data_IF_424844741368
#
_entry.id   IF_424844741368
#
_cell.length_a   1.000
_cell.length_b   1.000
_cell.length_c   1.000
_cell.angle_alpha   90.00
_cell.angle_beta   90.00
_cell.angle_gamma   90.00
#
_symmetry.space_group_name_H-M   'P 1'
#
loop_
_entity.id
_entity.type
_entity.pdbx_description
1 polymer ?
#
# COMPACT_ATOMS: atom_id res chain seq x y z
N UNK A 1 6.84 39.36 -22.68
CA UNK A 1 7.25 38.11 -22.65
C UNK A 1 7.64 37.31 -21.29
N UNK A 2 7.06 36.29 -20.77
CA UNK A 2 7.11 36.16 -19.36
C UNK A 2 8.55 35.70 -19.09
N UNK A 3 9.20 35.92 -17.82
CA UNK A 3 9.85 35.15 -17.42
C UNK A 3 9.40 34.32 -16.12
N UNK A 4 9.50 33.03 -16.01
CA UNK A 4 8.95 32.18 -15.35
C UNK A 4 10.07 31.77 -14.47
N UNK A 5 9.17 31.92 -12.61
CA UNK A 5 10.08 31.12 -11.69
C UNK A 5 9.47 29.88 -11.30
N UNK A 6 10.00 29.17 -11.12
CA UNK A 6 10.38 27.50 -11.10
C UNK A 6 10.79 27.17 -9.25
N UNK A 7 9.79 26.83 -8.95
CA UNK A 7 10.35 26.29 -7.20
C UNK A 7 10.05 24.82 -7.23
N UNK A 8 11.02 24.18 -6.28
CA UNK A 8 10.68 22.93 -5.85
C UNK A 8 10.70 23.35 -4.45
N UNK A 9 9.48 22.20 -4.54
CA UNK A 9 8.66 21.92 -2.65
C UNK A 9 9.66 21.54 -1.63
N UNK A 10 10.78 20.95 -2.35
CA UNK A 10 11.76 20.27 -1.63
C UNK A 10 12.91 20.05 -2.39
N UNK A 11 14.55 20.35 -1.59
CA UNK A 11 15.35 20.00 -2.79
C UNK A 11 16.01 18.38 -2.94
N UNK A 12 15.05 17.46 -1.72
CA UNK A 12 15.16 16.11 -1.67
C UNK A 12 13.70 15.77 -1.46
N UNK A 13 13.36 14.52 -2.17
CA UNK A 13 12.28 13.62 -2.27
C UNK A 13 12.79 11.99 -2.13
N UNK A 14 12.21 11.26 -0.67
CA UNK A 14 12.57 9.62 -0.45
C UNK A 14 11.29 9.36 -1.17
N UNK A 15 12.15 7.70 -1.17
CA UNK A 15 11.25 7.04 -2.53
C UNK A 15 10.58 6.14 -1.62
N UNK A 16 9.26 5.94 -1.63
CA UNK A 16 8.65 5.01 -1.09
C UNK A 16 8.78 3.31 -0.79
N UNK A 17 9.00 2.65 -0.19
CA UNK A 17 9.16 1.38 -0.38
C UNK A 17 8.75 0.77 -2.04
N UNK A 18 7.88 0.86 -1.97
CA UNK A 18 7.47 0.88 -3.98
C UNK A 18 8.38 1.78 -4.88
N UNK A 19 9.75 2.32 -4.41
CA UNK A 19 10.42 2.79 -5.12
C UNK A 19 9.45 4.09 -6.96
N UNK A 20 8.90 4.59 -5.52
CA UNK A 20 8.23 5.69 -6.31
C UNK A 20 8.04 7.07 -5.12
N UNK A 21 8.11 7.85 -6.03
CA UNK A 21 7.55 9.35 -5.07
C UNK A 21 6.51 9.91 -6.43
N UNK A 22 6.45 10.96 -5.24
CA UNK A 22 5.56 12.51 -5.85
C UNK A 22 6.24 13.71 -5.68
N UNK A 23 6.56 14.57 -6.18
CA UNK A 23 7.42 16.11 -5.81
C UNK A 23 6.69 16.75 -6.55
N UNK A 24 6.33 18.23 -5.86
CA UNK A 24 5.70 19.33 -6.58
C UNK A 24 6.56 20.42 -6.99
N UNK A 25 6.49 20.83 -7.89
CA UNK A 25 6.90 22.41 -8.39
C UNK A 25 5.85 23.17 -8.62
N UNK A 26 6.04 24.58 -7.83
CA UNK A 26 5.73 25.63 -7.81
C UNK A 26 5.86 26.90 -8.86
N UNK A 27 5.06 26.83 -10.04
CA UNK A 27 5.87 27.89 -11.53
C UNK A 27 4.89 29.18 -11.16
N UNK A 28 5.62 30.13 -11.47
CA UNK A 28 4.76 31.46 -10.86
C UNK A 28 5.18 32.55 -12.59
N UNK A 29 4.23 33.16 -12.80
CA UNK A 29 4.32 34.11 -13.88
C UNK A 29 3.94 35.28 -12.79
N UNK A 30 4.97 36.24 -13.46
CA UNK A 30 5.30 37.65 -12.95
C UNK A 30 5.08 38.47 -13.81
N UNK A 31 4.75 37.98 -14.99
CA UNK A 31 4.35 38.83 -15.62
C UNK A 31 2.59 39.56 -15.93
N UNK A 32 2.39 40.75 -16.83
CA UNK A 32 0.88 41.47 -16.61
C UNK A 32 -0.17 40.73 -17.52
N UNK A 33 0.00 39.57 -18.44
CA UNK A 33 -0.49 38.88 -19.01
C UNK A 33 -0.44 37.75 -18.49
N UNK A 34 -1.97 36.74 -18.90
CA UNK A 34 -1.74 35.98 -18.82
C UNK A 34 -0.76 34.68 -20.31
N UNK A 35 -0.08 33.70 -19.60
CA UNK A 35 0.73 32.79 -20.15
C UNK A 35 0.25 31.62 -20.22
N UNK A 36 0.39 30.39 -21.08
CA UNK A 36 0.62 28.94 -21.08
C UNK A 36 1.32 28.68 -20.74
N UNK A 37 1.62 27.84 -19.54
CA UNK A 37 3.03 27.49 -19.12
C UNK A 37 3.33 26.03 -19.75
N UNK A 38 4.27 25.45 -20.25
CA UNK A 38 4.56 24.26 -20.41
C UNK A 38 5.72 23.60 -19.51
N UNK A 39 5.27 22.74 -18.48
CA UNK A 39 6.52 21.69 -17.37
C UNK A 39 7.14 20.85 -18.29
N UNK A 40 8.49 20.35 -17.90
CA UNK A 40 8.81 19.27 -18.05
C UNK A 40 9.75 18.93 -16.89
N UNK A 41 9.78 17.54 -16.93
CA UNK A 41 11.22 16.80 -16.03
C UNK A 41 12.54 17.07 -17.28
N UNK A 42 13.55 17.89 -16.14
CA UNK A 42 14.98 17.34 -17.10
C UNK A 42 15.71 16.68 -16.19
N UNK A 43 15.92 15.03 -16.39
CA UNK A 43 16.64 14.35 -15.50
C UNK A 43 18.11 15.06 -15.78
N UNK A 44 18.95 14.64 -14.40
CA UNK A 44 20.50 14.65 -14.58
C UNK A 44 20.83 13.29 -14.02
N UNK A 45 22.15 12.74 -14.02
CA UNK A 45 23.02 11.81 -12.56
C UNK A 45 23.04 10.77 -13.38
N UNK A 46 22.45 10.77 -15.02
CA UNK A 46 21.89 9.23 -15.06
C UNK A 46 20.65 8.69 -15.00
N UNK A 47 19.66 9.98 -14.37
CA UNK A 47 17.86 9.45 -14.42
C UNK A 47 17.39 9.19 -15.94
N UNK A 48 17.02 8.41 -15.87
CA UNK A 48 16.18 8.27 -17.13
C UNK A 48 14.73 8.94 -17.13
N UNK A 49 13.94 10.00 -18.00
CA UNK A 49 13.34 10.71 -18.37
C UNK A 49 12.07 10.13 -18.14
N UNK A 50 12.33 8.66 -18.66
CA UNK A 50 11.12 7.49 -18.37
C UNK A 50 10.14 7.03 -17.05
N UNK A 51 10.96 7.30 -15.72
CA UNK A 51 10.84 7.40 -14.69
C UNK A 51 9.61 8.18 -13.98
N UNK A 52 9.58 9.36 -14.94
CA UNK A 52 8.49 10.82 -14.44
C UNK A 52 7.80 10.72 -15.33
N UNK A 53 6.21 11.43 -14.79
CA UNK A 53 4.89 11.81 -15.36
C UNK A 53 4.66 12.53 -14.85
N UNK A 54 4.28 14.08 -15.33
CA UNK A 54 3.78 15.21 -14.96
C UNK A 54 2.29 15.23 -15.11
N UNK A 55 1.82 15.52 -13.71
CA UNK A 55 0.25 15.56 -14.50
C UNK A 55 -0.44 16.90 -15.26
N UNK A 56 -1.05 17.01 -16.19
CA UNK A 56 -1.26 17.63 -16.94
C UNK A 56 -0.11 18.77 -17.29
N UNK A 57 1.10 18.81 -17.71
CA UNK A 57 2.38 19.58 -17.95
C UNK A 57 1.88 21.25 -19.06
N UNK A 58 0.70 20.97 -19.32
CA UNK A 58 1.08 22.76 -20.14
C UNK A 58 -0.45 22.98 -19.44
N UNK A 59 -0.29 24.27 -18.61
CA UNK A 59 -1.40 25.26 -17.76
C UNK A 59 -1.34 26.59 -18.51
N UNK A 60 -2.54 27.30 -18.22
CA UNK A 60 -2.59 28.60 -18.00
C UNK A 60 -2.31 29.23 -17.20
N UNK A 61 -1.63 30.09 -16.89
CA UNK A 61 -1.19 30.92 -15.50
C UNK A 61 -2.11 32.81 -15.82
N UNK A 62 -2.45 33.21 -14.59
CA UNK A 62 -3.19 33.98 -14.87
C UNK A 62 -1.34 35.26 -14.54
N UNK A 63 -1.82 36.57 -14.41
CA UNK A 63 -0.85 37.63 -14.52
C UNK A 63 -0.54 37.32 -12.61
N UNK A 64 0.59 37.47 -12.43
CA UNK A 64 1.17 37.46 -11.24
C UNK A 64 0.48 36.06 -10.16
N UNK A 65 0.35 35.09 -10.89
CA UNK A 65 -0.12 34.25 -10.72
C UNK A 65 0.81 33.10 -10.74
N UNK A 66 0.05 31.93 -9.38
CA UNK A 66 1.22 30.53 -9.26
C UNK A 66 0.26 29.28 -9.58
N UNK A 67 1.01 27.89 -9.97
CA UNK A 67 0.46 26.91 -9.74
C UNK A 67 1.19 25.93 -10.01
N UNK A 68 0.95 24.86 -9.23
CA UNK A 68 1.53 23.60 -8.52
C UNK A 68 1.59 22.41 -9.74
N UNK A 69 3.06 21.92 -10.20
CA UNK A 69 2.95 20.54 -10.78
C UNK A 69 3.06 19.83 -10.21
N UNK A 70 2.63 18.74 -9.75
CA UNK A 70 2.78 17.35 -9.51
C UNK A 70 3.30 16.58 -10.39
N UNK A 71 4.67 16.08 -10.26
CA UNK A 71 5.57 15.02 -10.93
C UNK A 71 5.46 13.94 -9.83
N UNK A 72 5.30 12.90 -10.66
CA UNK A 72 5.22 11.44 -10.11
C UNK A 72 6.71 10.47 -10.64
N UNK A 73 7.28 10.51 -9.77
CA UNK A 73 8.17 9.53 -9.96
C UNK A 73 8.43 7.91 -9.11
N UNK A 74 8.52 7.19 -10.46
CA UNK A 74 8.46 6.07 -10.51
C UNK A 74 9.79 5.13 -11.03
N UNK A 75 10.75 4.41 -9.93
CA UNK A 75 11.97 3.83 -10.65
C UNK A 75 11.74 2.41 -10.84
N UNK A 76 12.17 2.15 -12.58
CA UNK A 76 11.50 1.13 -12.74
C UNK A 76 12.65 -0.71 -11.50
N UNK A 77 12.03 -1.54 -11.38
CA UNK A 77 12.96 -2.70 -10.98
C UNK A 77 14.19 -3.26 -11.55
N UNK A 78 15.21 -3.43 -10.95
CA UNK A 78 16.47 -3.42 -11.39
C UNK A 78 17.22 -2.00 -11.42
N UNK A 79 16.85 -1.04 -11.70
CA UNK A 79 17.62 0.11 -11.63
C UNK A 79 18.28 0.26 -10.47
N UNK A 80 20.09 0.41 -10.62
CA UNK A 80 21.16 1.06 -10.31
C UNK A 80 21.07 1.67 -8.68
N UNK A 81 21.48 1.14 -7.66
CA UNK A 81 21.43 2.09 -6.61
C UNK A 81 22.05 2.93 -6.61
N UNK A 82 21.81 3.94 -5.79
CA UNK A 82 22.74 5.30 -6.19
C UNK A 82 21.86 6.69 -5.98
N UNK A 83 22.81 7.43 -5.97
CA UNK A 83 21.93 9.19 -5.86
C UNK A 83 21.55 9.69 -7.40
N UNK A 84 20.58 9.92 -7.53
CA UNK A 84 20.20 10.53 -9.01
C UNK A 84 19.31 11.80 -8.70
N UNK A 85 19.44 12.56 -9.50
CA UNK A 85 18.75 13.85 -9.34
C UNK A 85 17.59 14.87 -11.18
N UNK A 86 16.83 15.39 -10.82
CA UNK A 86 16.54 16.12 -11.69
C UNK A 86 16.21 17.85 -11.39
N UNK A 87 15.75 18.19 -12.42
CA UNK A 87 15.46 19.70 -12.34
C UNK A 87 13.67 19.57 -13.12
N UNK A 88 12.60 20.59 -12.75
CA UNK A 88 11.74 21.32 -13.14
C UNK A 88 12.20 22.21 -13.98
N UNK A 89 11.21 22.47 -15.35
CA UNK A 89 11.83 23.20 -16.24
C UNK A 89 10.11 23.94 -16.80
N UNK A 90 10.72 25.39 -17.24
CA UNK A 90 9.40 25.80 -17.37
C UNK A 90 9.26 27.19 -18.52
N UNK A 91 8.18 26.79 -19.50
CA UNK A 91 8.87 27.73 -20.93
C UNK A 91 7.05 28.10 -21.33
N UNK A 92 7.15 29.30 -22.09
CA UNK A 92 6.07 29.20 -22.84
C UNK A 92 6.06 28.91 -24.10
N UNK A 93 4.42 28.19 -24.22
CA UNK A 93 3.83 27.39 -25.03
C UNK A 93 3.28 28.20 -26.30
N UNK A 94 3.49 29.42 -25.98
CA UNK A 94 3.76 30.70 -27.40
C UNK A 94 4.58 31.54 -27.66
N UNK A 95 5.64 30.92 -26.68
CA UNK A 95 7.37 31.80 -27.15
C UNK A 95 7.98 30.60 -27.70
N UNK A 96 8.78 30.80 -28.32
CA UNK A 96 10.51 29.70 -28.24
C UNK A 96 10.84 29.82 -27.01
N UNK A 97 11.42 27.97 -26.68
CA UNK A 97 11.45 27.67 -25.94
C UNK A 97 12.83 28.34 -25.13
N UNK A 98 13.99 28.10 -26.33
CA UNK A 98 15.23 28.94 -26.09
C UNK A 98 15.05 30.05 -25.32
N UNK A 99 14.16 31.00 -25.23
CA UNK A 99 14.01 32.41 -24.77
C UNK A 99 13.37 32.54 -23.56
N UNK A 100 12.57 31.74 -23.45
CA UNK A 100 11.72 31.51 -21.84
C UNK A 100 11.89 30.57 -20.82
N UNK A 101 12.60 29.71 -21.20
CA UNK A 101 13.07 28.85 -20.02
C UNK A 101 13.67 29.08 -19.27
N UNK A 102 13.23 28.38 -17.93
CA UNK A 102 13.59 28.70 -16.99
C UNK A 102 13.50 27.12 -15.88
N UNK A 103 15.12 26.64 -15.02
CA UNK A 103 14.80 25.63 -14.43
C UNK A 103 14.54 25.89 -12.93
N UNK A 104 14.36 25.27 -12.22
CA UNK A 104 14.12 25.01 -10.76
C UNK A 104 15.22 24.66 -9.94
N UNK A 105 15.66 24.42 -8.84
CA UNK A 105 16.16 24.35 -8.19
C UNK A 105 16.38 22.92 -8.29
N UNK A 106 17.72 22.16 -7.86
CA UNK A 106 18.29 20.55 -8.11
C UNK A 106 17.19 19.58 -7.26
N UNK A 107 16.63 18.43 -7.21
CA UNK A 107 15.74 17.74 -6.45
C UNK A 107 16.32 16.16 -6.74
N UNK A 108 16.82 15.97 -5.79
CA UNK A 108 17.63 14.82 -5.65
C UNK A 108 16.80 13.64 -4.68
N UNK A 109 17.14 12.47 -5.28
CA UNK A 109 16.23 11.23 -4.44
C UNK A 109 17.02 9.60 -4.44
N UNK A 110 17.47 8.98 -3.65
CA UNK A 110 17.98 8.00 -3.49
C UNK A 110 17.27 6.50 -3.39
N UNK A 111 18.33 5.89 -4.61
CA UNK A 111 17.68 4.37 -4.25
C UNK A 111 18.39 3.36 -3.73
N UNK A 112 18.04 2.92 -3.43
CA UNK A 112 18.25 2.26 -2.41
C UNK A 112 18.85 0.62 -2.93
N UNK A 113 19.91 -0.03 -2.28
CA UNK A 113 20.75 -1.09 -2.90
C UNK A 113 19.52 -2.36 -2.24
N UNK A 114 19.08 -3.02 -3.36
CA UNK A 114 18.34 -4.35 -2.85
C UNK A 114 18.83 -5.09 -2.48
N UNK A 115 18.69 -5.27 -0.78
CA UNK A 115 19.36 -6.45 -0.12
C UNK A 115 19.57 -7.82 -0.63
N UNK A 116 20.75 -8.39 -1.52
CA UNK A 116 20.21 -10.08 -1.75
C UNK A 116 19.42 -10.66 -0.88
N UNK A 117 18.72 -11.74 -1.82
CA UNK A 117 17.87 -12.75 -0.85
C UNK A 117 18.60 -13.78 -0.14
N UNK A 118 17.69 -13.63 1.20
CA UNK A 118 18.70 -14.46 2.08
C UNK A 118 18.95 -16.05 1.66
N UNK A 119 19.98 -16.29 1.58
CA UNK A 119 20.85 -17.56 1.24
C UNK A 119 19.97 -18.53 1.36
N UNK A 120 19.35 -19.29 0.67
CA UNK A 120 18.81 -20.54 0.98
C UNK A 120 20.05 -21.57 1.60
N UNK A 121 19.78 -21.55 3.24
CA UNK A 121 20.73 -21.95 3.93
C UNK A 121 20.53 -23.66 3.51
N UNK A 122 21.14 -24.54 2.97
CA UNK A 122 20.89 -25.88 2.40
C UNK A 122 21.73 -26.65 3.74
N UNK A 123 21.60 -26.39 4.92
CA UNK A 123 22.03 -26.97 6.00
C UNK A 123 20.97 -27.81 6.33
N UNK A 124 19.60 -27.96 6.01
CA UNK A 124 18.93 -28.61 6.87
C UNK A 124 18.68 -30.46 5.92
N UNK A 125 19.66 -29.91 4.81
CA UNK A 125 19.66 -31.28 3.94
C UNK A 125 20.91 -32.31 4.82
N UNK A 126 22.19 -31.12 5.40
CA UNK A 126 23.14 -31.95 5.68
C UNK A 126 23.38 -32.32 7.08
N UNK A 127 22.34 -31.82 7.79
CA UNK A 127 21.73 -32.64 9.18
C UNK A 127 21.03 -33.97 8.87
N UNK A 128 19.98 -34.31 7.59
CA UNK A 128 19.46 -35.16 7.37
C UNK A 128 20.02 -36.13 6.85
N UNK A 129 20.99 -36.12 6.20
CA UNK A 129 22.41 -36.63 5.21
C UNK A 129 23.01 -37.56 6.31
N UNK A 130 23.52 -36.75 7.76
CA UNK A 130 24.20 -37.00 8.95
C UNK A 130 23.26 -37.76 9.13
N UNK A 131 22.28 -37.84 9.64
CA UNK A 131 20.92 -38.54 10.31
C UNK A 131 21.01 -40.01 9.89
N UNK A 132 20.65 -40.15 8.33
CA UNK A 132 20.58 -41.21 7.63
C UNK A 132 21.45 -42.15 7.81
N UNK A 133 23.05 -41.35 7.39
CA UNK A 133 24.26 -42.30 8.06
C UNK A 133 24.16 -43.10 9.43
N UNK A 134 23.92 -41.87 10.65
CA UNK A 134 23.91 -42.62 11.70
C UNK A 134 22.95 -44.00 11.86
N UNK A 135 21.55 -43.81 11.10
CA UNK A 135 20.47 -44.52 11.37
C UNK A 135 21.04 -45.59 10.25
N UNK A 136 21.65 -45.62 9.26
CA UNK A 136 22.14 -46.88 8.57
C UNK A 136 23.36 -47.43 9.62
N UNK A 137 24.12 -46.80 10.19
CA UNK A 137 25.16 -47.15 11.07
C UNK A 137 24.91 -47.96 12.45
N UNK A 138 23.82 -47.54 12.73
CA UNK A 138 22.95 -48.13 13.78
C UNK A 138 22.02 -49.38 13.26
N UNK A 139 21.69 -49.58 11.79
CA UNK A 139 20.92 -50.60 11.32
C UNK A 139 22.07 -51.71 10.91
N UNK A 140 23.47 -51.36 10.54
CA UNK A 140 24.05 -52.28 10.59
C UNK A 140 24.81 -52.75 11.77
N UNK A 141 24.93 -52.05 13.19
CA UNK A 141 25.11 -52.67 14.20
C UNK A 141 24.58 -53.41 15.12
N UNK A 142 23.26 -53.39 14.46
CA UNK A 142 22.09 -54.20 15.17
C UNK A 142 22.08 -55.16 14.45
N UNK A 143 22.56 -55.58 12.79
CA UNK A 143 21.92 -56.89 12.37
C UNK A 143 23.28 -57.50 12.42
N UNK A 144 24.85 -56.82 12.37
CA UNK A 144 25.80 -57.66 12.74
C UNK A 144 26.48 -58.25 14.14
N UNK A 145 25.47 -57.94 14.82
CA UNK A 145 25.97 -58.33 16.68
C UNK A 145 26.28 -59.78 16.47
N UNK A 146 27.17 -60.63 17.15
CA UNK A 146 27.40 -61.85 17.48
C UNK A 146 26.58 -62.33 18.79
N UNK A 147 25.66 -63.33 18.34
CA UNK A 147 25.03 -63.12 19.99
C UNK A 147 25.62 -64.29 20.63
N UNK A 148 25.40 -63.77 22.16
CA UNK A 148 26.20 -64.54 22.93
C UNK A 148 25.32 -64.59 24.53
N UNK A 149 24.85 -66.06 24.48
CA UNK A 149 23.94 -66.97 25.29
C UNK A 149 23.73 -66.04 26.96
N UNK A 150 22.82 -65.56 27.23
CA UNK A 150 21.88 -65.70 28.85
C UNK A 150 22.55 -65.95 29.75
N UNK A 151 21.97 -65.76 31.05
CA UNK A 151 20.74 -65.37 31.78
C UNK A 151 20.36 -64.78 32.70
N UNK A 152 19.08 -64.33 33.31
CA UNK A 152 18.42 -63.80 34.50
C UNK A 152 18.68 -64.58 35.70
N UNK A 153 18.38 -63.69 36.87
CA UNK A 153 17.50 -63.87 37.55
C UNK A 153 16.57 -62.36 38.61
N UNK A 154 15.15 -62.21 37.90
CA UNK A 154 14.74 -62.03 39.69
C UNK A 154 14.83 -61.18 40.50
N UNK A 155 14.05 -60.26 40.46
CA UNK A 155 13.01 -59.43 42.08
C UNK A 155 12.92 -57.91 41.72
N UNK A 156 11.58 -57.50 41.45
CA UNK A 156 10.66 -56.80 42.06
C UNK A 156 11.19 -55.88 43.09
N UNK A 157 10.88 -54.68 42.55
CA UNK A 157 9.46 -53.25 43.11
C UNK A 157 10.21 -52.37 44.46
N UNK A 158 9.38 -51.13 44.61
CA UNK A 158 8.33 -50.53 43.11
C UNK A 158 8.73 -48.92 43.74
N UNK A 159 7.82 -48.37 42.86
CA UNK A 159 7.08 -46.97 43.30
C UNK A 159 8.02 -45.79 42.61
N UNK A 160 7.70 -45.00 41.50
CA UNK A 160 6.28 -43.83 42.10
C UNK A 160 5.46 -43.46 40.76
N UNK A 161 4.33 -43.09 41.20
CA UNK A 161 3.13 -42.47 40.07
C UNK A 161 3.07 -41.80 39.39
N UNK A 162 2.85 -41.13 38.37
CA UNK A 162 2.55 -40.46 37.83
C UNK A 162 2.01 -40.25 36.63
N UNK A 163 0.49 -40.32 36.48
CA UNK A 163 -0.63 -39.99 35.30
C UNK A 163 -0.95 -38.31 35.71
N UNK A 164 -1.70 -37.89 34.65
CA UNK A 164 -1.08 -38.07 32.76
C UNK A 164 -1.25 -36.75 32.83
N UNK A 165 -0.35 -35.95 31.92
CA UNK A 165 -0.30 -34.82 31.20
C UNK A 165 -1.18 -35.11 30.08
N UNK A 166 -2.42 -34.91 30.01
CA UNK A 166 -3.56 -34.26 28.61
C UNK A 166 -3.11 -34.02 27.65
N UNK A 167 -2.19 -34.20 26.88
CA UNK A 167 -1.96 -33.46 25.30
C UNK A 167 -3.27 -33.25 24.87
N UNK A 168 -3.45 -31.63 24.48
CA UNK A 168 -4.45 -31.04 24.26
C UNK A 168 -3.78 -31.20 22.50
N UNK A 169 -4.16 -31.97 22.04
CA UNK A 169 -4.08 -32.29 20.59
C UNK A 169 -4.31 -30.67 20.02
N UNK A 170 -3.24 -30.66 18.82
CA UNK A 170 -2.62 -29.22 18.38
C UNK A 170 -4.44 -29.61 16.61
N UNK A 171 -5.29 -28.92 16.99
CA UNK A 171 -5.99 -28.35 16.00
C UNK A 171 -5.52 -28.14 15.02
N UNK A 172 -6.58 -28.97 13.46
CA UNK A 172 -5.81 -28.86 12.58
C UNK A 172 -5.29 -27.70 11.86
N UNK A 173 -4.40 -27.56 10.89
CA UNK A 173 -3.64 -25.82 10.66
C UNK A 173 -5.01 -25.98 10.04
N UNK A 174 -6.34 -24.49 10.26
CA UNK A 174 -7.25 -24.09 9.15
C UNK A 174 -6.36 -23.29 8.15
N UNK A 175 -7.37 -23.93 6.70
CA UNK A 175 -6.58 -22.89 5.85
C UNK A 175 -6.58 -21.34 5.44
N UNK A 176 -6.10 -21.24 4.55
CA UNK A 176 -5.77 -19.67 4.73
C UNK A 176 -7.32 -18.84 5.04
N UNK A 177 -7.64 -17.78 5.65
CA UNK A 177 -8.52 -17.11 6.36
C UNK A 177 -9.35 -16.47 5.35
N UNK A 178 -10.27 -16.06 4.69
CA UNK A 178 -10.85 -15.19 3.93
C UNK A 178 -12.18 -14.40 4.99
N UNK A 179 -12.02 -13.34 4.90
CA UNK A 179 -12.94 -12.24 5.84
C UNK A 179 -13.34 -11.43 4.89
N UNK A 180 -14.26 -11.59 4.64
CA UNK A 180 -15.31 -10.38 3.98
C UNK A 180 -16.18 -9.86 4.49
N UNK A 181 -16.38 -8.39 4.91
CA UNK A 181 -17.39 -7.02 5.48
C UNK A 181 -17.87 -6.30 4.34
N UNK A 182 -19.34 -6.19 4.25
CA UNK A 182 -19.94 -4.69 4.00
C UNK A 182 -19.88 -3.58 4.61
N UNK A 183 -19.24 -2.84 3.94
CA UNK A 183 -18.42 -1.48 4.59
C UNK A 183 -19.69 -1.04 5.71
N UNK A 184 -20.86 -1.08 5.30
CA UNK A 184 -22.16 -0.60 6.15
C UNK A 184 -22.47 -1.20 7.23
N UNK A 185 -21.99 -2.64 7.46
CA UNK A 185 -22.01 -3.36 8.78
C UNK A 185 -20.92 -3.15 9.71
N UNK A 186 -19.83 -2.44 9.25
CA UNK A 186 -19.11 -2.04 9.99
C UNK A 186 -19.36 -0.34 11.17
N UNK A 187 -20.35 -0.16 10.65
CA UNK A 187 -20.95 1.25 10.94
C UNK A 187 -21.69 1.20 12.77
N UNK A 188 -21.56 1.70 13.40
CA UNK A 188 -20.65 3.20 13.72
C UNK A 188 -19.32 3.05 13.20
N UNK A 189 -18.87 3.89 13.40
CA UNK A 189 -17.32 4.56 13.26
C UNK A 189 -17.12 4.55 14.56
N UNK A 190 -15.77 4.17 14.71
CA UNK A 190 -15.06 3.99 16.24
C UNK A 190 -14.21 5.54 16.33
N UNK A 191 -14.27 6.36 15.33
CA UNK A 191 -13.58 7.32 15.54
C UNK A 191 -13.69 8.30 14.01
N UNK A 192 -14.10 9.36 14.11
CA UNK A 192 -14.59 10.75 13.20
C UNK A 192 -13.24 11.95 13.30
N UNK A 193 -12.60 12.12 12.12
CA UNK A 193 -11.97 13.29 12.38
C UNK A 193 -13.05 14.50 10.68
N UNK A 194 -13.14 15.69 11.47
CA UNK A 194 -13.69 16.33 10.52
C UNK A 194 -14.65 15.80 9.87
N UNK A 195 -15.50 15.06 10.22
CA UNK A 195 -16.89 14.87 9.64
C UNK A 195 -17.55 14.64 11.32
N UNK A 196 -18.81 14.86 11.01
CA UNK A 196 -20.09 14.56 12.22
C UNK A 196 -21.03 13.06 11.97
N UNK A 197 -21.26 12.16 12.62
CA UNK A 197 -21.93 11.21 12.58
C UNK A 197 -23.29 11.05 11.22
N UNK A 198 -24.06 12.09 11.37
CA UNK A 198 -24.82 12.21 10.45
C UNK A 198 -24.00 12.34 9.10
N UNK A 199 -22.84 12.86 8.90
CA UNK A 199 -22.26 12.80 7.21
C UNK A 199 -21.87 11.14 6.92
N UNK A 200 -21.91 10.02 7.27
CA UNK A 200 -21.78 8.50 7.45
C UNK A 200 -22.99 8.21 7.18
N UNK A 201 -23.33 7.71 6.28
CA UNK A 201 -25.06 7.22 5.88
C UNK A 201 -24.88 6.00 5.23
N UNK A 202 -25.66 5.05 5.19
CA UNK A 202 -26.21 3.55 4.40
C UNK A 202 -26.52 4.27 3.01
N UNK A 203 -26.17 4.17 1.80
CA UNK A 203 -26.84 4.40 0.53
C UNK A 203 -27.38 3.22 0.13
N UNK A 204 -29.00 2.88 0.04
CA UNK A 204 -29.61 2.20 -0.75
C UNK A 204 -29.46 2.29 -2.67
N UNK A 205 -29.31 1.39 -3.05
CA UNK A 205 -29.55 1.02 -4.26
C UNK A 205 -29.99 2.07 -5.41
N UNK A 206 -29.26 3.24 -5.99
CA UNK A 206 -29.21 4.15 -7.20
C UNK A 206 -28.56 4.37 -7.77
N UNK A 207 -29.16 5.04 -8.66
CA UNK A 207 -27.74 6.11 -9.83
C UNK A 207 -27.67 5.03 -11.02
N UNK A 208 -28.26 4.27 -11.20
CA UNK A 208 -27.71 3.15 -12.26
C UNK A 208 -27.04 1.75 -11.53
N UNK A 209 -26.84 1.88 -10.68
CA UNK A 209 -25.98 1.02 -10.23
C UNK A 209 -26.13 0.07 -9.12
N UNK A 210 -25.91 -1.19 -8.56
CA UNK A 210 -26.33 -2.31 -7.20
C UNK A 210 -25.03 -2.81 -6.51
N UNK A 211 -25.04 -2.10 -5.49
CA UNK A 211 -24.24 -2.73 -5.00
C UNK A 211 -24.73 -4.07 -4.08
N UNK A 212 -23.04 -4.43 -3.22
CA UNK A 212 -23.76 -5.83 -2.60
C UNK A 212 -24.43 -5.70 -0.89
N UNK A 213 -25.24 -6.45 -1.05
CA UNK A 213 -26.51 -5.93 -0.03
C UNK A 213 -27.28 -4.83 0.07
N UNK A 214 -27.58 -4.40 -1.18
CA UNK A 214 -28.34 -3.10 -1.87
C UNK A 214 -28.11 -2.09 -0.92
N UNK A 215 -26.79 -1.86 -0.83
CA UNK A 215 -26.54 -0.74 0.41
C UNK A 215 -24.49 -0.56 -0.10
N UNK A 216 -24.74 0.52 0.46
CA UNK A 216 -22.58 1.04 0.35
C UNK A 216 -22.69 2.05 1.68
N UNK A 217 -21.75 2.05 2.56
CA UNK A 217 -21.10 3.02 2.90
C UNK A 217 -20.72 3.88 2.30
N UNK A 218 -21.66 5.32 2.82
CA UNK A 218 -21.36 6.51 2.12
C UNK A 218 -21.01 8.23 3.34
N UNK A 219 -20.00 8.36 2.55
CA UNK A 219 -19.55 9.59 3.49
C UNK A 219 -20.66 11.06 2.31
N UNK A 220 -20.82 11.59 3.33
CA UNK A 220 -21.31 12.89 2.22
C UNK A 220 -20.99 13.86 3.33
N UNK A 221 -20.30 14.54 2.81
CA UNK A 221 -19.48 15.95 3.18
C UNK A 221 -18.80 16.56 2.13
N UNK A 222 -18.96 18.60 2.78
CA UNK A 222 -17.48 19.39 2.11
C UNK A 222 -16.07 19.34 2.73
N UNK A 223 -16.11 18.51 3.76
CA UNK A 223 -14.80 19.38 4.80
C UNK A 223 -13.88 18.11 3.71
N UNK A 224 -12.68 19.36 4.35
CA UNK A 224 -10.98 18.77 3.99
C UNK A 224 -10.96 17.80 5.05
N UNK A 225 -9.81 16.78 4.79
CA UNK A 225 -8.66 16.29 5.72
C UNK A 225 -9.63 15.16 6.58
N UNK A 226 -10.82 15.02 6.06
CA UNK A 226 -11.96 14.21 7.17
C UNK A 226 -11.15 12.90 6.90
N UNK A 227 -11.04 12.07 8.35
CA UNK A 227 -11.30 10.55 8.49
C UNK A 227 -12.34 9.92 8.72
N UNK A 228 -12.77 8.48 8.65
CA UNK A 228 -13.81 7.75 9.02
C UNK A 228 -12.90 6.59 9.56
N UNK A 229 -12.67 5.97 11.11
CA UNK A 229 -12.33 4.51 11.21
C UNK A 229 -13.41 3.89 11.59
N UNK A 230 -13.58 2.57 11.29
CA UNK A 230 -14.22 1.49 11.78
C UNK A 230 -13.26 0.20 12.29
N UNK A 231 -14.08 -0.47 13.17
CA UNK A 231 -13.58 -1.80 13.63
C UNK A 231 -13.69 -3.04 12.87
N UNK A 232 -13.00 -3.75 12.51
CA UNK A 232 -13.02 -5.14 12.11
C UNK A 232 -12.07 -6.55 12.87
N UNK A 233 -12.62 -7.28 12.26
CA UNK A 233 -12.07 -8.71 13.64
C UNK A 233 -11.10 -9.77 12.07
N UNK A 234 -10.16 -10.13 12.18
CA UNK A 234 -9.29 -11.00 11.85
C UNK A 234 -9.46 -12.05 12.50
N UNK A 235 -9.36 -13.60 12.07
CA UNK A 235 -9.46 -15.07 12.95
C UNK A 235 -8.23 -15.35 13.50
N UNK A 236 -7.06 -15.36 12.49
CA UNK A 236 -5.67 -15.73 12.91
C UNK A 236 -4.64 -14.63 12.30
N UNK A 237 -3.18 -14.86 12.86
CA UNK A 237 -2.36 -14.13 12.46
C UNK A 237 -1.22 -14.25 11.02
N UNK A 238 -1.54 -12.92 10.13
CA UNK A 238 -0.61 -13.95 9.37
C UNK A 238 -0.62 -12.13 8.36
N UNK A 239 0.03 -12.62 6.99
CA UNK A 239 -0.30 -11.85 6.14
C UNK A 239 -1.60 -11.70 5.56
N UNK A 240 -2.19 -10.32 5.21
CA UNK A 240 -3.20 -10.45 4.56
C UNK A 240 -3.63 -9.58 3.46
N UNK A 241 -4.20 -9.70 2.05
CA UNK A 241 -4.12 -9.04 0.85
C UNK A 241 -5.15 -8.58 1.36
N UNK A 242 -5.25 -6.85 1.65
CA UNK A 242 -6.66 -6.04 1.72
C UNK A 242 -7.06 -6.15 0.16
N UNK A 243 -8.19 -5.65 0.14
CA UNK A 243 -9.00 -5.46 -0.95
C UNK A 243 -10.16 -4.94 -0.56
N UNK A 244 -10.97 -4.33 -1.71
CA UNK A 244 -12.19 -3.34 -1.57
C UNK A 244 -12.86 -3.07 -2.83
N UNK A 245 -14.19 -2.92 -2.45
CA UNK A 245 -15.49 -2.38 -4.07
C UNK A 245 -15.58 -0.51 -3.38
N UNK A 246 -14.75 0.08 -4.29
CA UNK A 246 -15.29 1.21 -4.24
C UNK A 246 -16.35 1.78 -5.28
N UNK A 247 -16.97 2.40 -4.76
CA UNK A 247 -18.19 3.61 -5.55
C UNK A 247 -17.14 4.73 -6.31
N UNK A 248 -17.17 5.24 -7.60
CA UNK A 248 -16.66 6.75 -7.70
C UNK A 248 -17.83 7.22 -8.62
N UNK A 249 -18.08 8.79 -8.67
CA UNK A 249 -19.24 9.94 -8.90
C UNK A 249 -18.14 10.92 -9.26
N UNK A 250 -18.92 12.35 -9.99
CA UNK A 250 -18.67 13.47 -10.25
C UNK A 250 -18.66 14.11 -8.89
N UNK A 251 -18.67 13.91 -8.06
CA UNK A 251 -18.49 14.72 -6.41
C UNK A 251 -17.71 13.96 -5.37
N UNK A 252 -16.82 12.36 -5.92
CA UNK A 252 -16.44 12.39 -4.83
C UNK A 252 -14.82 12.40 -5.20
N UNK A 253 -14.03 12.03 -3.39
CA UNK A 253 -13.14 12.64 -3.45
C UNK A 253 -12.04 11.66 -3.36
N UNK A 254 -10.51 11.79 -3.47
CA UNK A 254 -9.74 11.01 -3.64
C UNK A 254 -9.21 10.55 -1.99
N UNK A 255 -9.25 9.38 -1.81
CA UNK A 255 -9.23 8.76 -0.59
C UNK A 255 -7.71 7.62 -0.69
N UNK A 256 -7.48 7.58 0.69
CA UNK A 256 -6.55 6.98 0.90
C UNK A 256 -6.95 5.62 2.40
N UNK A 257 -6.36 4.28 2.52
CA UNK A 257 -6.91 3.61 3.28
C UNK A 257 -5.82 2.72 4.45
N UNK A 258 -5.82 3.34 6.01
CA UNK A 258 -4.65 2.78 6.70
C UNK A 258 -5.45 1.66 7.69
N UNK A 259 -4.39 0.90 7.67
CA UNK A 259 -5.11 -0.59 8.56
C UNK A 259 -3.94 -0.44 9.73
N UNK A 260 -4.84 -0.35 10.95
CA UNK A 260 -4.34 0.64 12.34
C UNK A 260 -3.08 1.39 11.93
N UNK A 261 -2.33 1.86 12.10
CA UNK A 261 -1.22 2.35 11.36
C UNK A 261 -0.60 2.38 10.13
N UNK A 262 -0.34 1.19 9.68
CA UNK A 262 -0.34 0.59 8.17
C UNK A 262 -1.19 1.61 7.52
N UNK A 263 -0.30 2.38 6.15
CA UNK A 263 -1.33 2.65 5.01
C UNK A 263 -1.43 1.47 4.31
N UNK A 264 -2.03 1.53 3.43
CA UNK A 264 -2.08 0.08 2.13
C UNK A 264 -2.75 0.75 1.26
N UNK A 265 -2.57 0.44 0.01
CA UNK A 265 -2.68 1.06 -1.42
C UNK A 265 -2.14 2.10 -1.55
N UNK A 266 -2.66 2.67 -2.98
CA UNK A 266 -2.13 3.77 -3.09
C UNK A 266 -3.79 5.32 -3.05
N UNK A 267 -3.24 6.29 -3.55
CA UNK A 267 -4.77 7.23 -3.36
C UNK A 267 -5.72 6.25 -4.56
N UNK A 268 -6.80 6.45 -4.25
CA UNK A 268 -7.76 5.80 -4.58
C UNK A 268 -8.72 6.90 -5.28
N UNK A 269 -8.58 7.28 -6.85
CA UNK A 269 -9.41 8.68 -7.80
C UNK A 269 -10.64 8.03 -7.30
N UNK A 270 -11.42 8.87 -6.86
CA UNK A 270 -12.97 8.51 -6.67
C UNK A 270 -13.77 9.74 -7.37
N UNK A 271 -13.45 10.42 -8.75
CA UNK A 271 -14.30 11.20 -9.48
C UNK A 271 -14.12 10.15 -10.94
N UNK A 272 -15.35 10.40 -11.10
CA UNK A 272 -15.85 10.11 -12.24
C UNK A 272 -17.29 10.41 -12.83
N UNK A 273 -17.67 10.80 -14.06
CA UNK A 273 -18.49 11.92 -14.81
C UNK A 273 -19.76 10.96 -14.44
N UNK A 274 -20.16 9.53 -14.51
CA UNK A 274 -20.98 8.85 -13.41
C UNK A 274 -21.03 7.90 -12.71
N UNK A 275 -22.02 7.89 -12.14
CA UNK A 275 -21.73 6.59 -10.51
C UNK A 275 -21.81 5.38 -11.44
N UNK A 276 -20.18 4.83 -10.70
CA UNK A 276 -19.97 3.40 -11.13
C UNK A 276 -19.41 2.91 -10.09
N UNK A 277 -19.29 1.47 -9.81
CA UNK A 277 -19.19 0.40 -8.95
C UNK A 277 -17.61 0.14 -9.87
N UNK A 278 -16.52 -0.59 -8.90
CA UNK A 278 -15.23 -1.18 -9.27
C UNK A 278 -15.53 -2.16 -8.73
N UNK A 279 -14.83 -3.28 -9.81
CA UNK A 279 -14.79 -4.67 -9.09
C UNK A 279 -13.81 -4.42 -7.74
N UNK A 280 -13.88 -5.77 -7.11
CA UNK A 280 -12.29 -5.93 -6.20
C UNK A 280 -10.90 -5.23 -7.07
N UNK A 281 -10.41 -4.15 -5.97
CA UNK A 281 -9.26 -3.54 -6.20
C UNK A 281 -8.56 -4.36 -4.64
N UNK A 282 -7.15 -4.63 -5.79
CA UNK A 282 -6.36 -5.26 -4.54
C UNK A 282 -5.09 -4.22 -4.13
N UNK A 283 -5.59 -3.59 -2.91
CA UNK A 283 -4.93 -2.36 -2.20
C UNK A 283 -3.28 -2.76 -2.15
N UNK A 284 -3.32 -3.79 -1.78
CA UNK A 284 -1.90 -4.30 -1.29
C UNK A 284 -1.92 -5.71 0.13
N UNK A 285 -0.94 -5.63 0.95
CA UNK A 285 -0.75 -6.81 1.65
C UNK A 285 -0.26 -5.85 2.95
N UNK A 286 -1.04 -6.48 4.14
CA UNK A 286 -1.08 -6.01 5.46
C UNK A 286 -0.61 -7.64 6.16
N UNK A 287 0.80 -7.01 7.42
CA UNK A 287 0.61 -7.82 8.49
C UNK A 287 -0.71 -7.77 9.52
N UNK A 288 -1.62 -8.77 10.11
CA UNK A 288 -2.48 -8.60 10.89
C UNK A 288 -2.35 -9.58 12.17
N UNK A 289 -2.98 -9.40 13.02
CA UNK A 289 -2.56 -10.23 14.36
C UNK A 289 -4.18 -11.20 14.18
N UNK A 290 -3.95 -12.15 14.86
CA UNK A 290 -6.05 -12.05 15.49
C UNK A 290 -6.49 -11.30 16.04
N UNK A 291 -7.56 -10.99 15.92
CA UNK A 291 -8.49 -10.56 16.81
C UNK A 291 -9.15 -9.00 16.17
N UNK A 292 -9.50 -7.48 16.99
CA UNK A 292 -9.64 -6.80 16.54
C UNK A 292 -8.82 -5.86 15.79
N UNK A 293 -9.01 -5.32 14.96
CA UNK A 293 -8.21 -4.23 14.37
C UNK A 293 -9.16 -2.75 13.71
N UNK A 294 -8.38 -2.08 13.12
CA UNK A 294 -9.15 -0.74 13.00
C UNK A 294 -8.98 -0.57 11.69
N UNK A 295 -9.86 0.14 10.75
CA UNK A 295 -9.60 0.15 9.19
C UNK A 295 -9.99 1.77 8.94
N UNK A 296 -8.96 2.84 8.41
CA UNK A 296 -9.52 4.15 8.05
C UNK A 296 -9.26 3.99 6.78
N UNK A 297 -10.45 5.30 6.38
CA UNK A 297 -10.46 6.24 5.49
C UNK A 297 -10.61 7.34 5.29
N UNK A 298 -9.35 7.71 4.64
CA UNK A 298 -8.96 9.20 4.82
C UNK A 298 -8.73 9.87 3.26
N UNK A 299 -9.67 11.25 3.47
CA UNK A 299 -9.27 12.10 2.10
C UNK A 299 -8.21 12.84 2.06
N UNK A 300 -7.82 12.84 0.62
CA UNK A 300 -6.29 13.47 0.60
C UNK A 300 -7.03 14.48 -0.83
N UNK A 301 -7.71 14.45 -1.33
CA UNK A 301 -8.34 15.29 -2.58
C UNK A 301 -9.24 15.60 -3.02
N UNK A 302 -9.68 15.72 -3.90
CA UNK A 302 -11.15 15.39 -4.93
C UNK A 302 -10.57 16.55 -6.54
N UNK A 303 -11.48 15.87 -7.61
CA UNK A 303 -11.17 16.76 -8.58
C UNK A 303 -11.49 18.00 -8.51
N UNK A 304 -10.85 18.86 -9.75
CA UNK A 304 -10.99 20.46 -9.63
C UNK A 304 -12.10 21.48 -10.03
N UNK A 305 -13.21 19.98 -10.67
CA UNK A 305 -14.62 20.23 -10.71
C UNK A 305 -15.61 20.21 -9.73
N UNK A 306 -14.93 19.24 -8.52
CA UNK A 306 -16.06 18.52 -7.20
C UNK A 306 -16.30 19.94 -6.29
N UNK A 307 -17.09 20.23 -5.44
CA UNK A 307 -17.08 20.97 -3.94
C UNK A 307 -17.07 19.84 -3.20
N UNK A 308 -17.44 18.55 -3.21
CA UNK A 308 -18.00 17.81 -2.26
C UNK A 308 -16.39 16.91 -2.35
N UNK A 309 -16.47 16.65 -0.93
CA UNK A 309 -15.78 15.63 -0.44
C UNK A 309 -16.23 14.18 -0.55
N UNK A 310 -17.17 13.46 -1.30
CA UNK A 310 -18.43 12.50 -1.07
C UNK A 310 -17.39 11.59 -1.11
N UNK A 311 -17.49 9.87 -0.46
CA UNK A 311 -17.10 8.68 -0.72
C UNK A 311 -17.84 7.56 -0.43
N UNK A 312 -17.52 6.82 -1.33
CA UNK A 312 -18.49 4.95 -1.09
C UNK A 312 -17.82 3.82 -0.70
N UNK A 313 -17.81 3.16 -0.31
CA UNK A 313 -16.96 1.89 -0.27
C UNK A 313 -18.33 0.84 -0.30
N UNK A 314 -18.60 0.34 -0.89
CA UNK A 314 -19.33 -1.31 -0.85
C UNK A 314 -18.73 -2.35 0.07
N UNK A 315 -17.54 -3.13 -0.50
CA UNK A 315 -16.93 -4.12 0.50
C UNK A 315 -16.28 -3.91 0.73
N UNK A 316 -15.44 -4.64 2.12
CA UNK A 316 -13.93 -5.19 1.55
C UNK A 316 -13.74 -6.50 1.81
N UNK A 317 -12.60 -6.88 2.22
CA UNK A 317 -11.84 -8.15 2.15
C UNK A 317 -10.65 -8.25 2.66
N UNK A 318 -10.25 -9.44 3.40
CA UNK A 318 -9.17 -9.83 4.35
C UNK A 318 -8.37 -11.31 3.46
N UNK A 319 -7.78 -11.60 2.74
CA UNK A 319 -7.64 -12.76 2.08
C UNK A 319 -6.11 -13.16 2.61
N UNK A 320 -6.22 -14.14 3.46
CA UNK A 320 -4.77 -14.58 3.91
C UNK A 320 -3.93 -14.98 2.95
N UNK A 321 -2.60 -14.64 2.92
CA UNK A 321 -2.02 -15.45 2.30
C UNK A 321 -0.69 -16.19 2.97
N UNK A 322 -0.98 -17.86 1.90
CA UNK A 322 -0.21 -18.83 2.32
C UNK A 322 0.80 -18.46 2.61
N UNK A 323 1.98 -18.91 4.02
CA UNK A 323 2.92 -18.83 4.28
C UNK A 323 4.20 -19.68 3.46
#
# INVERSE_FOLDING_TARGET
MTDWIVVAAAPEVPLSPDSRAEMTFTVTNPGEAHDRVVFVVEPEDGTSASWFSVAEPQRTVPPHGSVAYLVALAVPPGSPPGTYALRGCAYSADTAPEETSRRSGRVVFAVPATAPPPKRQRWPYAVAAGLVLVVLAVIAGLVFRPRDTTPTPVAASPAVSGAPSTAVAPSPAAGPANVTYEMEELLPPTDLVGLQPQDVVQQRDCCGVTWSGHTQMFVVTRAQGWSLTVAFTVPQNGTYTFSDIRTRSNDYANTVYVIDTTKVGGTFVGYSPTVVTTGWLSEGSVQLTAGRHTLTLAVVGHAAGSTSYNAGVDAVRFTQTAA
#
